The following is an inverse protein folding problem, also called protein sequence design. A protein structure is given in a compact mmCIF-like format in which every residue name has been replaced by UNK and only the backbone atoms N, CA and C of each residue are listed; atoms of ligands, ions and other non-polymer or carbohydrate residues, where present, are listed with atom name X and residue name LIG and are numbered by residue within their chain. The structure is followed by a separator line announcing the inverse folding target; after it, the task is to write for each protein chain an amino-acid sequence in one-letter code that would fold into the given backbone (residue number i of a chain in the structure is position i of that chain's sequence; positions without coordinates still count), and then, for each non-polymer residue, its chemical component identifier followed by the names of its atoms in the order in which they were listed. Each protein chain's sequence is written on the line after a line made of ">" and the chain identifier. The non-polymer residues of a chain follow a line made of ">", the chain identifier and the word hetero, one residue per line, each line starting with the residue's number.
data_IF_773807264172
#
_entry.id   IF_773807264172
#
_cell.length_a   1.000
_cell.length_b   1.000
_cell.length_c   1.000
_cell.angle_alpha   90.00
_cell.angle_beta   90.00
_cell.angle_gamma   90.00
#
_symmetry.space_group_name_H-M   'P 1'
#
loop_
_entity.id
_entity.type
_entity.pdbx_description
1 polymer ?
#
# COMPACT_ATOMS: atom_id res chain seq x y z
N UNK A 1 -26.21 4.66 26.18
CA UNK A 1 -26.37 3.99 25.01
C UNK A 1 -25.57 2.69 25.21
N UNK A 2 -26.13 1.49 25.38
CA UNK A 2 -25.88 0.47 25.41
C UNK A 2 -25.13 -0.05 24.23
N UNK A 3 -23.98 -0.45 24.06
CA UNK A 3 -22.89 -0.66 23.43
C UNK A 3 -23.82 -2.27 23.39
N UNK A 4 -23.46 -2.36 21.85
CA UNK A 4 -24.27 -3.61 21.50
C UNK A 4 -23.03 -4.79 22.08
N UNK A 5 -23.59 -5.52 22.52
CA UNK A 5 -22.47 -6.67 22.87
C UNK A 5 -22.45 -7.76 22.01
N UNK A 6 -21.48 -7.84 21.39
CA UNK A 6 -20.83 -8.85 20.14
C UNK A 6 -20.52 -10.59 20.69
N UNK A 7 -21.86 -10.98 20.93
CA UNK A 7 -21.74 -12.58 20.86
C UNK A 7 -21.96 -13.63 19.27
N UNK A 8 -21.51 -14.99 19.69
CA UNK A 8 -21.24 -15.47 18.75
C UNK A 8 -22.66 -15.29 17.89
N UNK A 9 -22.55 -15.65 16.52
CA UNK A 9 -24.03 -15.20 15.62
C UNK A 9 -24.86 -16.87 16.22
N UNK A 10 -24.11 -18.06 16.28
CA UNK A 10 -24.55 -19.14 16.83
C UNK A 10 -25.53 -18.63 18.39
N UNK A 11 -24.91 -17.74 18.94
CA UNK A 11 -25.18 -17.00 20.05
C UNK A 11 -26.76 -16.25 19.93
N UNK A 12 -26.27 -15.23 19.25
CA UNK A 12 -27.77 -14.82 18.98
C UNK A 12 -28.88 -15.27 17.93
N UNK A 13 -28.42 -16.56 17.32
CA UNK A 13 -29.75 -17.01 17.00
C UNK A 13 -30.48 -18.00 18.22
N UNK A 14 -29.75 -18.35 19.08
CA UNK A 14 -30.35 -18.60 19.79
C UNK A 14 -31.13 -18.07 21.08
N UNK A 15 -30.86 -16.92 21.34
CA UNK A 15 -31.78 -15.90 22.24
C UNK A 15 -32.38 -15.25 20.97
N UNK A 16 -32.37 -14.91 20.09
CA UNK A 16 -33.72 -14.77 19.04
C UNK A 16 -34.81 -15.83 18.89
N UNK A 17 -34.52 -16.94 19.03
CA UNK A 17 -35.45 -17.58 19.30
C UNK A 17 -36.30 -17.87 20.68
N UNK A 18 -35.26 -17.57 21.48
CA UNK A 18 -35.89 -17.37 23.10
C UNK A 18 -36.40 -16.40 23.52
N UNK A 19 -37.08 -16.11 23.40
CA UNK A 19 -37.51 -14.73 24.24
C UNK A 19 -37.51 -14.30 25.19
N UNK A 20 -37.25 -15.09 26.37
CA UNK A 20 -37.56 -15.40 27.94
C UNK A 20 -35.36 -14.85 27.95
N UNK A 21 -35.02 -15.22 26.89
CA UNK A 21 -33.49 -15.15 27.30
C UNK A 21 -33.21 -13.52 26.11
N UNK A 22 -34.18 -12.85 25.64
CA UNK A 22 -33.92 -11.55 25.09
C UNK A 22 -33.32 -10.20 25.90
N UNK A 23 -34.30 -10.34 27.11
CA UNK A 23 -33.80 -9.37 28.48
C UNK A 23 -32.69 -9.38 29.19
N UNK A 24 -32.05 -10.78 28.41
CA UNK A 24 -30.53 -11.13 29.77
C UNK A 24 -29.26 -11.24 28.71
N UNK A 25 -28.67 -10.02 28.87
CA UNK A 25 -27.53 -9.67 28.13
C UNK A 25 -26.56 -10.73 28.76
N UNK A 26 -26.41 -10.70 30.32
CA UNK A 26 -25.18 -11.46 30.69
C UNK A 26 -25.28 -12.85 30.77
N UNK A 27 -26.41 -13.36 30.27
CA UNK A 27 -26.44 -15.14 29.95
C UNK A 27 -25.80 -15.13 28.71
N UNK A 28 -26.25 -14.46 27.67
CA UNK A 28 -25.84 -14.60 25.90
C UNK A 28 -24.34 -14.36 26.28
N UNK A 29 -23.82 -13.19 27.51
CA UNK A 29 -22.08 -13.50 27.57
C UNK A 29 -21.31 -14.87 28.24
N UNK A 30 -22.52 -15.13 29.08
CA UNK A 30 -21.66 -16.46 29.63
C UNK A 30 -21.53 -17.94 28.37
N UNK A 31 -22.80 -17.84 27.57
CA UNK A 31 -22.61 -18.60 26.32
C UNK A 31 -21.73 -18.66 25.71
N UNK A 32 -21.57 -17.34 25.75
CA UNK A 32 -20.50 -17.08 24.43
C UNK A 32 -19.13 -16.94 24.98
N UNK A 33 -18.95 -16.26 26.40
CA UNK A 33 -17.73 -17.11 27.11
C UNK A 33 -17.06 -18.70 26.96
N UNK A 34 -18.33 -19.45 27.26
CA UNK A 34 -18.07 -20.98 27.33
C UNK A 34 -17.98 -21.08 25.91
N UNK A 35 -18.43 -20.93 25.17
CA UNK A 35 -17.91 -21.44 23.88
C UNK A 35 -16.84 -21.17 22.68
N UNK A 36 -16.15 -19.79 23.76
CA UNK A 36 -15.39 -19.11 23.41
C UNK A 36 -14.01 -19.69 23.44
N UNK A 37 -13.58 -20.95 22.07
CA UNK A 37 -12.41 -21.49 21.73
C UNK A 37 -11.30 -20.65 21.20
N UNK A 38 -11.73 -19.29 21.41
CA UNK A 38 -10.47 -18.18 21.16
C UNK A 38 -9.03 -18.17 21.67
N UNK A 39 -9.27 -19.41 22.85
CA UNK A 39 -7.46 -19.18 23.55
C UNK A 39 -6.72 -20.34 22.38
N UNK A 40 -7.14 -20.59 21.14
CA UNK A 40 -6.12 -21.26 20.44
C UNK A 40 -6.13 -20.33 19.56
N UNK A 41 -6.09 -18.93 19.42
CA UNK A 41 -6.48 -17.95 18.37
C UNK A 41 -5.58 -17.26 18.87
N UNK A 42 -4.57 -16.84 17.96
CA UNK A 42 -3.00 -15.53 18.06
C UNK A 42 -4.35 -14.21 17.23
N UNK A 43 -3.89 -13.23 17.56
CA UNK A 43 -4.57 -11.89 16.82
C UNK A 43 -3.66 -12.24 15.39
N UNK A 44 -2.95 -11.95 15.15
CA UNK A 44 -1.86 -12.95 13.65
C UNK A 44 -2.63 -14.10 12.85
N UNK A 45 -3.37 -14.92 13.70
CA UNK A 45 -4.00 -15.91 13.25
C UNK A 45 -4.98 -15.32 12.50
N UNK A 46 -5.73 -14.75 13.17
CA UNK A 46 -7.04 -13.74 12.91
C UNK A 46 -6.91 -12.91 11.79
N UNK A 47 -5.89 -12.09 11.75
CA UNK A 47 -5.86 -10.81 11.14
C UNK A 47 -5.46 -11.87 9.54
N UNK A 48 -4.16 -12.51 9.37
CA UNK A 48 -3.83 -13.25 7.94
C UNK A 48 -5.12 -14.17 7.12
N UNK A 49 -6.55 -14.64 8.33
CA UNK A 49 -7.39 -14.99 7.54
C UNK A 49 -8.73 -13.80 7.36
N UNK A 50 -8.30 -12.31 7.71
CA UNK A 50 -9.25 -11.60 7.25
C UNK A 50 -10.73 -11.75 8.78
N UNK A 51 -10.69 -12.42 9.95
CA UNK A 51 -11.76 -12.42 10.78
C UNK A 51 -12.08 -11.36 11.81
N UNK A 52 -12.60 -10.27 11.25
CA UNK A 52 -12.51 -9.18 11.90
C UNK A 52 -13.43 -9.67 13.01
N UNK A 53 -14.91 -9.99 13.27
CA UNK A 53 -15.64 -10.11 14.53
C UNK A 53 -14.31 -10.76 15.69
N UNK A 54 -14.00 -11.93 15.31
CA UNK A 54 -12.89 -12.51 16.41
C UNK A 54 -11.83 -11.18 16.40
N UNK A 55 -11.49 -10.45 15.31
CA UNK A 55 -10.13 -9.56 15.91
C UNK A 55 -10.43 -8.42 17.07
N UNK A 56 -11.84 -8.06 16.42
CA UNK A 56 -12.29 -7.00 17.71
C UNK A 56 -12.59 -8.05 19.14
N UNK A 57 -12.59 -9.37 19.29
CA UNK A 57 -13.03 -9.89 20.89
C UNK A 57 -11.20 -10.45 21.24
N UNK A 58 -10.47 -10.29 20.30
CA UNK A 58 -9.64 -10.69 20.95
C UNK A 58 -8.51 -9.70 20.96
N UNK A 59 -8.71 -8.64 20.52
CA UNK A 59 -8.21 -6.93 21.05
C UNK A 59 -8.92 -6.43 22.57
N UNK A 60 -10.17 -7.24 22.68
CA UNK A 60 -10.37 -6.78 24.12
C UNK A 60 -10.18 -7.51 25.04
N UNK A 61 -9.56 -8.61 24.93
CA UNK A 61 -8.91 -9.60 26.00
C UNK A 61 -6.93 -8.99 25.97
N UNK A 62 -6.59 -7.66 24.91
CA UNK A 62 -5.67 -6.95 25.23
C UNK A 62 -4.04 -8.29 24.95
N UNK A 63 -4.34 -9.04 24.18
CA UNK A 63 -4.04 -10.23 23.92
C UNK A 63 -2.13 -9.55 23.41
N UNK A 64 -1.33 -9.58 24.09
CA UNK A 64 0.13 -8.95 23.14
C UNK A 64 0.33 -9.46 21.76
N UNK A 65 0.65 -8.60 21.12
CA UNK A 65 1.03 -9.09 19.85
C UNK A 65 2.62 -8.77 19.72
N UNK A 66 3.73 -9.07 18.97
CA UNK A 66 5.01 -8.80 19.33
C UNK A 66 5.05 -8.12 17.61
N UNK A 67 6.10 -7.23 17.65
CA UNK A 67 6.62 -6.70 16.69
C UNK A 67 6.39 -7.24 15.07
N UNK A 68 6.84 -8.47 15.48
CA UNK A 68 7.21 -9.33 14.08
C UNK A 68 5.81 -9.92 13.58
N UNK A 69 5.09 -10.11 14.78
CA UNK A 69 3.27 -10.48 14.43
C UNK A 69 2.79 -9.76 14.44
N UNK A 70 2.71 -8.23 14.35
CA UNK A 70 1.90 -7.29 13.89
C UNK A 70 2.62 -6.96 12.12
N UNK A 71 3.76 -7.05 11.77
CA UNK A 71 4.46 -6.67 10.88
C UNK A 71 3.62 -7.56 9.74
N UNK A 72 4.09 -9.25 9.75
CA UNK A 72 3.78 -9.90 9.39
C UNK A 72 2.23 -10.31 9.12
N UNK A 73 0.89 -9.59 10.01
CA UNK A 73 -0.10 -9.77 10.20
C UNK A 73 -0.52 -8.39 9.38
N UNK A 74 0.20 -7.47 9.11
CA UNK A 74 0.03 -6.02 8.63
C UNK A 74 0.19 -6.40 7.29
N UNK A 75 1.47 -7.03 6.84
CA UNK A 75 1.90 -7.53 5.51
C UNK A 75 0.67 -8.39 4.57
N UNK A 76 0.64 -8.90 5.18
CA UNK A 76 -0.27 -9.94 5.19
C UNK A 76 -1.58 -9.38 4.22
N UNK A 77 -2.13 -9.00 5.50
CA UNK A 77 -3.78 -7.45 5.01
C UNK A 77 -3.23 -7.08 4.05
N UNK A 78 -1.97 -5.98 3.80
CA UNK A 78 -1.97 -5.27 2.53
C UNK A 78 -2.13 -6.49 1.01
N UNK A 79 -1.19 -7.21 1.48
CA UNK A 79 -1.11 -8.27 0.09
C UNK A 79 -2.64 -9.02 -0.05
N UNK A 80 -3.44 -9.12 0.94
CA UNK A 80 -4.56 -9.68 0.49
C UNK A 80 -6.08 -8.02 0.27
N UNK A 81 -5.24 -6.99 0.46
CA UNK A 81 -6.56 -5.76 0.23
C UNK A 81 -7.31 -5.16 1.03
N UNK A 82 -7.09 -6.00 2.50
CA UNK A 82 -7.79 -6.24 3.37
C UNK A 82 -7.47 -4.71 4.60
N UNK A 83 -8.24 -3.76 3.89
CA UNK A 83 -8.42 -2.08 4.67
C UNK A 83 -8.60 -2.41 6.08
N UNK A 84 -9.77 -3.21 5.94
CA UNK A 84 -10.18 -3.07 7.15
C UNK A 84 -9.15 -3.96 8.18
N UNK A 85 -8.82 -4.89 8.55
CA UNK A 85 -7.86 -5.52 9.44
C UNK A 85 -6.58 -4.25 9.34
N UNK A 86 -5.92 -3.99 8.19
CA UNK A 86 -4.93 -2.50 8.16
C UNK A 86 -5.42 -1.93 9.34
N UNK A 87 -6.86 -1.26 9.24
CA UNK A 87 -7.23 -0.31 10.35
C UNK A 87 -7.08 -0.59 11.53
N UNK A 88 -7.57 -2.25 11.92
CA UNK A 88 -7.40 -2.56 12.82
C UNK A 88 -6.60 -2.71 13.66
N UNK A 89 -5.27 -3.57 12.85
CA UNK A 89 -4.43 -3.53 13.70
C UNK A 89 -3.27 -2.21 14.00
N UNK A 90 -3.36 -1.76 13.05
CA UNK A 90 -2.59 -0.43 13.20
C UNK A 90 -3.54 0.26 14.71
N UNK A 91 -4.94 0.37 14.57
CA UNK A 91 -5.34 0.99 16.07
C UNK A 91 -4.91 0.72 17.03
N UNK A 92 -5.30 -0.68 17.33
CA UNK A 92 -4.51 -1.93 18.57
C UNK A 92 -3.13 -1.13 18.67
N UNK A 93 -2.30 -1.55 18.15
CA UNK A 93 -0.98 -1.08 18.30
C UNK A 93 -0.47 0.27 17.39
N UNK A 94 -0.77 1.91 17.48
CA UNK A 94 -0.26 2.56 16.76
C UNK A 94 1.50 3.05 17.11
N UNK A 95 1.72 3.08 18.15
CA UNK A 95 3.33 3.34 18.83
C UNK A 95 4.22 2.05 18.01
N UNK A 96 3.75 1.00 17.47
CA UNK A 96 4.50 0.03 16.99
C UNK A 96 4.86 0.08 15.52
N UNK A 97 6.39 0.45 15.23
CA UNK A 97 6.72 0.77 13.88
C UNK A 97 6.23 -0.78 13.23
N UNK A 98 6.24 -0.92 11.55
CA UNK A 98 5.78 -1.86 10.63
C UNK A 98 7.12 -1.38 9.90
N UNK A 99 7.28 -2.63 9.16
CA UNK A 99 8.46 -2.56 8.04
C UNK A 99 7.92 -1.49 6.33
N UNK A 100 8.59 -1.21 5.89
CA UNK A 100 8.11 -0.53 4.58
C UNK A 100 7.48 -1.37 3.57
N UNK A 101 8.15 -2.51 3.90
CA UNK A 101 7.15 -4.05 3.15
C UNK A 101 5.64 -4.04 3.18
N UNK A 102 5.40 -3.49 4.21
CA UNK A 102 3.75 -3.56 3.96
C UNK A 102 3.42 -2.37 3.22
N UNK A 103 3.70 -1.26 2.76
CA UNK A 103 3.41 -0.66 1.38
C UNK A 103 4.18 -1.06 -0.05
N UNK A 104 5.13 -1.72 0.55
CA UNK A 104 5.58 -2.31 -0.68
C UNK A 104 5.01 -3.52 -1.57
N UNK A 105 4.16 -4.26 -0.84
CA UNK A 105 3.48 -5.74 -0.61
C UNK A 105 1.99 -5.20 -1.22
N UNK A 106 1.71 -4.14 -0.85
CA UNK A 106 0.27 -3.23 -1.15
C UNK A 106 0.22 -2.88 -2.50
N UNK A 107 1.18 -1.89 -2.82
CA UNK A 107 2.16 -1.98 -4.54
C UNK A 107 1.74 -2.71 -5.26
N UNK A 108 2.42 -4.08 -5.00
CA UNK A 108 2.79 -5.18 -5.77
C UNK A 108 1.38 -5.92 -6.30
N UNK A 109 0.34 -5.62 -4.97
CA UNK A 109 -0.99 -6.22 -5.35
C UNK A 109 -1.76 -5.35 -6.07
N UNK A 110 -1.49 -3.86 -6.14
CA UNK A 110 -2.42 -3.24 -6.81
C UNK A 110 -3.47 -2.38 -5.85
N UNK A 111 -3.51 -2.74 -4.29
CA UNK A 111 -4.42 -1.90 -3.58
C UNK A 111 -4.07 -0.83 -3.30
N UNK A 112 -4.27 0.42 -4.04
CA UNK A 112 -3.76 1.78 -3.77
C UNK A 112 -5.24 2.32 -2.55
N UNK A 113 -6.02 1.62 -2.58
CA UNK A 113 -6.49 2.31 -1.26
C UNK A 113 -5.85 1.89 -0.24
N UNK A 114 -5.05 1.14 0.24
CA UNK A 114 -4.17 0.52 1.07
C UNK A 114 -3.07 1.51 1.43
N UNK A 115 -2.32 1.55 0.16
CA UNK A 115 -1.12 2.61 -0.23
C UNK A 115 -1.07 3.89 0.21
N UNK A 116 -2.71 4.77 -0.11
CA UNK A 116 -2.92 5.87 -0.12
C UNK A 116 -3.12 5.78 1.60
N UNK A 117 -3.72 4.68 2.07
CA UNK A 117 -4.05 5.01 3.90
C UNK A 117 -2.60 4.67 4.43
N UNK A 118 -1.67 4.04 4.22
CA UNK A 118 -0.33 3.90 4.73
C UNK A 118 0.47 5.18 4.68
N UNK A 119 0.25 5.84 3.69
CA UNK A 119 0.80 7.13 3.33
C UNK A 119 0.57 8.21 4.11
N UNK A 120 -0.50 8.48 4.91
CA UNK A 120 -1.50 9.47 5.10
C UNK A 120 -1.36 8.94 6.88
N UNK A 121 -1.13 8.00 6.95
CA UNK A 121 -0.92 7.83 8.29
C UNK A 121 -0.09 6.87 9.35
N UNK A 122 1.10 6.28 8.20
CA UNK A 122 2.37 5.97 8.46
C UNK A 122 3.34 6.67 8.09
N UNK A 123 4.50 6.52 8.71
CA UNK A 123 5.62 7.57 8.24
C UNK A 123 6.91 6.77 8.06
N UNK A 124 7.18 5.41 8.24
CA UNK A 124 7.78 4.69 7.24
C UNK A 124 8.05 4.56 6.00
N UNK A 125 6.96 4.43 5.16
CA UNK A 125 7.27 4.84 3.63
C UNK A 125 7.06 3.32 3.10
N UNK A 126 7.79 3.70 1.86
CA UNK A 126 8.59 2.27 1.04
C UNK A 126 9.65 2.13 0.33
N UNK A 127 9.69 1.66 -0.11
CA UNK A 127 10.84 1.22 -0.76
C UNK A 127 11.10 1.61 -2.94
N UNK A 128 11.89 1.56 -3.75
CA UNK A 128 11.85 1.59 -5.18
C UNK A 128 11.08 0.31 -5.19
N UNK A 129 11.11 -1.35 -4.66
CA UNK A 129 10.29 -2.18 -4.70
C UNK A 129 8.58 -1.60 -4.87
N UNK A 130 7.84 -0.79 -3.90
CA UNK A 130 7.42 -0.29 -4.42
C UNK A 130 6.41 0.06 -5.63
N UNK A 131 7.02 0.55 -6.54
CA UNK A 131 7.11 1.15 -7.81
C UNK A 131 7.27 0.02 -8.43
N UNK A 132 8.86 -0.97 -8.67
CA UNK A 132 9.52 -1.73 -9.74
C UNK A 132 8.03 -2.59 -9.22
N UNK A 133 8.04 -3.54 -8.53
CA UNK A 133 6.59 -4.68 -8.23
C UNK A 133 5.13 -3.91 -8.72
N UNK A 134 5.22 -3.25 -8.58
CA UNK A 134 3.70 -2.35 -9.26
C UNK A 134 3.62 -2.29 -10.68
N UNK A 135 4.72 -1.69 -11.62
CA UNK A 135 4.80 -1.80 -12.51
C UNK A 135 4.93 -3.15 -13.65
N UNK A 136 5.76 -4.37 -12.30
CA UNK A 136 5.83 -5.77 -12.91
C UNK A 136 4.86 -6.33 -13.07
N UNK A 137 3.86 -6.20 -12.14
CA UNK A 137 2.38 -6.41 -11.99
C UNK A 137 1.09 -5.55 -12.47
N UNK A 138 1.56 -4.89 -13.54
CA UNK A 138 0.29 -4.38 -13.93
C UNK A 138 -0.54 -3.44 -13.54
N UNK A 139 0.09 -2.39 -12.33
CA UNK A 139 -0.44 -1.55 -11.13
C UNK A 139 -0.02 -0.33 -12.21
N UNK A 140 -0.75 0.04 -13.24
CA UNK A 140 -0.29 1.58 -13.68
C UNK A 140 -0.75 2.49 -12.80
N UNK A 141 -2.15 2.86 -11.90
CA UNK A 141 -3.12 3.25 -11.29
C UNK A 141 -1.94 3.74 -9.58
N UNK A 142 -1.20 2.64 -9.34
CA UNK A 142 -0.23 2.94 -8.12
C UNK A 142 1.00 2.90 -8.87
N UNK A 143 1.50 3.11 -9.75
CA UNK A 143 2.80 3.47 -10.29
C UNK A 143 2.48 4.97 -10.44
N UNK A 144 1.73 5.49 -11.10
CA UNK A 144 1.03 6.71 -11.42
C UNK A 144 1.21 7.23 -10.11
N UNK A 145 0.10 7.06 -8.72
CA UNK A 145 0.06 7.55 -7.22
C UNK A 145 1.48 7.72 -6.54
N UNK A 146 2.26 6.64 -6.84
CA UNK A 146 3.53 6.28 -6.27
C UNK A 146 4.17 7.86 -6.49
N UNK A 147 4.79 7.86 -8.28
CA UNK A 147 5.45 8.71 -8.72
C UNK A 147 4.89 10.07 -8.25
N UNK A 148 3.17 10.52 -7.92
CA UNK A 148 3.24 11.89 -7.42
C UNK A 148 3.24 12.16 -5.86
N UNK A 149 3.45 11.31 -5.17
CA UNK A 149 3.11 11.37 -3.75
C UNK A 149 4.23 11.12 -3.12
N UNK A 150 5.63 10.24 -3.55
CA UNK A 150 6.59 9.71 -2.77
C UNK A 150 7.78 9.82 -3.77
N UNK A 151 9.04 10.23 -3.36
CA UNK A 151 10.06 10.44 -3.65
C UNK A 151 11.09 8.83 -3.53
N UNK A 152 11.21 8.31 -3.63
CA UNK A 152 11.87 6.86 -2.93
C UNK A 152 11.95 6.27 -4.97
N UNK A 153 11.00 6.72 -5.92
CA UNK A 153 11.34 6.60 -7.37
C UNK A 153 10.87 5.00 -7.39
N UNK A 154 11.63 4.53 -8.48
CA UNK A 154 12.07 2.84 -9.37
C UNK A 154 13.05 3.20 -9.69
N UNK A 155 13.99 1.67 -10.06
CA UNK A 155 14.76 1.27 -10.62
C UNK A 155 14.55 0.85 -11.99
N UNK A 156 15.72 0.50 -12.46
CA UNK A 156 15.47 -0.22 -14.38
C UNK A 156 14.75 -1.05 -14.12
N UNK A 157 14.58 -1.87 -13.31
CA UNK A 157 13.29 -3.00 -12.74
C UNK A 157 12.37 -2.93 -13.35
N UNK A 158 11.66 -1.64 -12.68
CA UNK A 158 10.10 -1.61 -13.25
C UNK A 158 10.11 -1.28 -14.44
N UNK A 159 10.48 -0.61 -15.80
CA UNK A 159 10.62 -0.83 -17.13
C UNK A 159 10.52 -2.26 -17.81
N UNK A 160 12.06 -2.95 -17.63
CA UNK A 160 12.29 -4.04 -17.59
C UNK A 160 11.11 -5.54 -17.07
N UNK A 161 10.60 -5.33 -16.02
CA UNK A 161 9.47 -6.23 -15.26
C UNK A 161 8.22 -5.85 -16.47
N UNK A 162 8.06 -4.77 -16.70
CA UNK A 162 6.74 -4.09 -17.29
C UNK A 162 6.70 -4.64 -18.65
N UNK A 163 8.19 -4.93 -19.49
CA UNK A 163 8.27 -5.26 -20.88
C UNK A 163 7.92 -6.66 -20.51
N UNK A 164 8.62 -7.41 -19.62
CA UNK A 164 8.16 -8.76 -19.62
C UNK A 164 7.01 -9.20 -19.11
N UNK A 165 6.29 -8.38 -18.86
CA UNK A 165 4.73 -9.14 -18.22
C UNK A 165 3.67 -8.23 -19.25
N UNK A 166 4.38 -7.63 -20.38
CA UNK A 166 3.36 -7.21 -21.73
C UNK A 166 2.63 -5.71 -21.42
N UNK A 167 3.10 -5.23 -20.36
CA UNK A 167 2.26 -3.97 -20.13
C UNK A 167 2.90 -2.31 -20.78
N UNK A 168 2.63 -2.38 -21.93
CA UNK A 168 3.18 -1.31 -22.68
C UNK A 168 2.22 -0.19 -22.20
N UNK A 169 1.51 0.23 -21.76
CA UNK A 169 1.10 1.60 -21.38
C UNK A 169 2.06 2.11 -20.30
N UNK A 170 2.39 0.92 -18.96
CA UNK A 170 3.91 1.20 -17.93
C UNK A 170 5.17 1.54 -18.35
N UNK A 171 4.71 0.99 -19.34
CA UNK A 171 6.60 1.09 -20.25
C UNK A 171 6.57 2.76 -20.95
N UNK A 172 5.34 3.00 -21.62
CA UNK A 172 5.11 3.90 -22.48
C UNK A 172 5.42 5.27 -21.09
N UNK A 173 4.56 5.14 -20.23
CA UNK A 173 4.42 5.78 -18.79
C UNK A 173 5.49 6.40 -18.26
N UNK A 174 6.47 4.77 -17.61
CA UNK A 174 8.03 5.12 -17.31
C UNK A 174 8.47 5.77 -18.33
N UNK A 175 8.66 5.52 -19.62
CA UNK A 175 9.44 6.49 -20.64
C UNK A 175 9.31 7.83 -20.68
N UNK A 176 8.20 8.31 -20.59
CA UNK A 176 7.67 10.11 -20.02
C UNK A 176 8.51 10.15 -19.23
N UNK A 177 7.97 9.97 -18.05
CA UNK A 177 8.07 10.09 -16.62
C UNK A 177 8.95 9.67 -15.69
N UNK A 178 10.22 9.24 -15.73
CA UNK A 178 11.05 8.50 -15.36
C UNK A 178 12.01 8.46 -16.07
N UNK A 179 13.42 8.40 -15.40
CA UNK A 179 14.78 8.86 -16.57
C UNK A 179 15.50 7.31 -16.08
N UNK A 180 15.31 6.27 -15.44
CA UNK A 180 15.98 5.30 -14.96
C UNK A 180 16.09 4.64 -16.73
N UNK A 181 15.16 4.56 -16.93
CA UNK A 181 15.07 3.50 -18.22
C UNK A 181 14.71 2.36 -18.78
N UNK A 182 15.17 1.23 -19.51
CA UNK A 182 15.26 -0.02 -19.26
C UNK A 182 17.18 -0.36 -19.77
N UNK A 183 17.00 -1.55 -19.47
CA UNK A 183 18.08 -2.60 -20.29
C UNK A 183 17.67 -2.75 -20.84
N UNK A 184 18.67 -4.19 -21.19
CA UNK A 184 18.84 -5.24 -22.54
C UNK A 184 17.93 -6.16 -22.10
N UNK A 185 17.62 -5.96 -21.03
CA UNK A 185 16.77 -7.60 -20.78
C UNK A 185 15.25 -7.43 -20.45
N UNK A 186 14.84 -5.86 -20.52
CA UNK A 186 13.25 -5.51 -21.07
C UNK A 186 13.29 -6.14 -22.31
N UNK A 187 13.80 -5.86 -23.56
CA UNK A 187 13.57 -6.54 -25.10
C UNK A 187 13.79 -7.61 -24.79
N UNK A 188 14.56 -8.40 -23.89
CA UNK A 188 15.08 -9.78 -24.11
C UNK A 188 13.85 -10.78 -23.71
N UNK A 189 13.69 -10.47 -22.37
CA UNK A 189 12.15 -10.91 -22.17
C UNK A 189 10.72 -10.17 -22.53
N UNK A 190 10.74 -9.37 -23.12
CA UNK A 190 9.71 -9.08 -24.15
C UNK A 190 9.31 -9.87 -25.19
N UNK A 191 10.81 -10.57 -25.79
CA UNK A 191 10.84 -11.33 -26.46
C UNK A 191 10.24 -12.88 -26.13
N UNK A 192 11.07 -13.37 -25.47
CA UNK A 192 10.67 -14.98 -24.83
C UNK A 192 9.16 -14.74 -24.27
N UNK A 193 8.45 -13.58 -23.78
CA UNK A 193 7.17 -14.04 -23.65
C UNK A 193 6.40 -13.13 -24.83
N UNK A 194 6.72 -13.07 -26.10
CA UNK A 194 5.88 -12.99 -27.61
C UNK A 194 5.39 -11.72 -27.32
N UNK A 195 5.94 -10.44 -26.37
CA UNK A 195 5.49 -9.59 -25.92
C UNK A 195 5.80 -8.36 -27.48
N UNK A 196 5.66 -8.72 -28.60
CA UNK A 196 6.29 -7.96 -30.09
C UNK A 196 5.37 -6.51 -30.07
N UNK A 197 4.28 -5.72 -29.31
CA UNK A 197 4.04 -5.33 -29.59
C UNK A 197 5.10 -4.04 -28.62
N UNK A 198 5.60 -4.42 -27.59
CA UNK A 198 6.67 -3.29 -26.66
C UNK A 198 7.79 -3.24 -27.61
N UNK A 199 8.55 -4.48 -28.04
CA UNK A 199 9.61 -4.52 -28.99
C UNK A 199 9.63 -3.64 -30.39
N UNK A 200 8.70 -3.53 -30.88
CA UNK A 200 8.02 -2.34 -31.85
C UNK A 200 8.09 -1.28 -31.34
N UNK A 201 7.34 -0.86 -30.28
CA UNK A 201 7.47 0.35 -29.53
C UNK A 201 8.71 0.60 -29.36
N UNK A 202 9.61 -0.34 -28.34
CA UNK A 202 11.24 0.10 -28.18
C UNK A 202 12.07 0.51 -29.77
N UNK A 203 11.75 -0.31 -30.36
CA UNK A 203 12.11 -0.01 -31.49
C UNK A 203 12.01 1.04 -32.20
N UNK A 204 10.97 1.86 -32.54
CA UNK A 204 10.95 3.28 -33.01
C UNK A 204 11.04 3.71 -32.23
N UNK A 205 10.73 4.01 -31.10
CA UNK A 205 11.97 4.99 -30.37
C UNK A 205 12.97 5.11 -30.00
N UNK A 206 14.06 4.30 -30.25
CA UNK A 206 15.38 3.92 -30.66
C UNK A 206 15.76 4.78 -32.18
N UNK A 207 14.49 4.63 -33.13
CA UNK A 207 14.94 4.62 -34.43
C UNK A 207 14.80 6.58 -34.03
N UNK A 208 13.75 6.78 -34.07
CA UNK A 208 13.30 8.21 -33.47
C UNK A 208 15.13 9.42 -33.12
N UNK A 209 15.33 8.83 -32.30
CA UNK A 209 17.19 8.99 -31.33
C UNK A 209 18.14 9.33 -32.26
N UNK A 210 18.19 7.99 -32.76
CA UNK A 210 19.26 8.01 -34.26
C UNK A 210 18.75 8.99 -35.11
N UNK A 211 17.70 9.12 -35.53
CA UNK A 211 17.76 9.52 -36.97
C UNK A 211 17.08 11.67 -36.02
N UNK A 212 17.25 11.68 -35.33
CA UNK A 212 17.34 13.12 -34.34
C UNK A 212 18.75 13.55 -34.42
N UNK A 213 19.50 12.15 -34.07
CA UNK A 213 20.97 13.02 -33.89
C UNK A 213 22.00 12.94 -35.11
N UNK A 214 21.83 12.39 -35.88
CA UNK A 214 21.57 12.64 -37.73
C UNK A 214 21.58 13.72 -38.36
N UNK A 215 20.43 14.45 -37.99
CA UNK A 215 19.70 15.71 -38.17
C UNK A 215 20.97 16.76 -37.38
N UNK A 216 21.25 16.46 -36.47
CA UNK A 216 21.89 17.36 -35.58
C UNK A 216 23.24 17.18 -35.99
N UNK A 217 23.90 16.30 -36.04
CA UNK A 217 25.34 15.89 -36.78
C UNK A 217 25.50 16.64 -38.43
N UNK A 218 24.72 17.22 -38.86
CA UNK A 218 24.36 17.76 -40.13
C UNK A 218 24.52 19.64 -39.84
N UNK A 219 24.96 20.05 -38.83
CA UNK A 219 24.52 21.81 -39.02
C UNK A 219 25.83 21.87 -37.51
N UNK A 220 26.81 22.55 -38.27
CA UNK A 220 28.10 23.21 -37.34
C UNK A 220 27.13 23.92 -36.49
N UNK A 221 27.80 24.57 -35.37
CA UNK A 221 27.11 25.18 -34.31
C UNK A 221 26.79 26.77 -34.33
N UNK A 222 25.08 26.83 -34.83
CA UNK A 222 25.15 27.95 -34.60
C UNK A 222 23.80 28.02 -33.48
N UNK A 223 24.08 28.96 -32.49
CA UNK A 223 23.03 29.09 -31.05
C UNK A 223 21.43 29.14 -31.66
N UNK A 224 20.90 28.57 -31.34
CA UNK A 224 20.57 29.02 -29.87
C UNK A 224 18.90 28.07 -29.02
N UNK A 225 18.77 28.78 -27.70
CA UNK A 225 17.15 28.10 -26.79
C UNK A 225 17.56 26.86 -26.56
N UNK A 226 18.30 26.19 -25.44
CA UNK A 226 17.45 26.10 -24.18
C UNK A 226 16.35 26.07 -24.01
N UNK A 227 15.08 24.48 -23.93
CA UNK A 227 13.69 24.58 -23.59
C UNK A 227 14.05 25.33 -22.03
N UNK A 228 13.44 26.47 -21.38
CA UNK A 228 13.32 26.61 -20.29
C UNK A 228 12.71 25.85 -19.65
N UNK A 229 13.26 25.64 -18.20
CA UNK A 229 11.93 25.29 -17.14
C UNK A 229 11.55 27.15 -17.01
N UNK A 230 10.31 26.78 -17.21
CA UNK A 230 9.35 27.65 -16.00
C UNK A 230 9.33 27.19 -14.37
N UNK A 231 9.47 28.21 -13.81
CA UNK A 231 9.33 28.09 -12.17
C UNK A 231 9.32 29.96 -12.45
N UNK A 232 7.88 30.01 -12.23
CA UNK A 232 7.35 31.43 -11.54
C UNK A 232 5.66 31.32 -11.47
N UNK A 233 5.19 31.33 -10.12
CA UNK A 233 5.23 31.78 -9.16
C UNK A 233 4.05 32.31 -9.22
N UNK A 234 2.70 32.35 -8.81
CA UNK A 234 1.91 33.38 -8.17
C UNK A 234 1.19 32.37 -7.07
N UNK A 235 1.36 33.63 -5.95
CA UNK A 235 0.79 33.41 -4.23
C UNK A 235 -0.83 32.32 -4.02
N UNK A 236 -0.13 31.89 -2.90
CA UNK A 236 -1.73 31.67 -2.13
C UNK A 236 -1.45 31.16 -0.83
N UNK A 237 -1.17 32.00 -0.10
CA UNK A 237 -1.08 31.66 1.66
C UNK A 237 -1.48 30.52 1.96
N UNK A 238 -0.22 29.40 2.87
CA UNK A 238 -0.90 28.54 3.59
C UNK A 238 -1.07 28.64 5.10
N UNK A 239 -2.35 28.32 5.83
CA UNK A 239 -2.48 28.97 7.19
C UNK A 239 -2.18 27.81 7.81
N UNK A 240 -1.27 27.94 8.62
CA UNK A 240 -1.55 27.61 10.20
C UNK A 240 -1.33 25.90 10.69
N UNK A 241 -0.36 25.66 11.03
CA UNK A 241 0.28 24.74 12.30
C UNK A 241 -0.02 23.29 12.26
N UNK A 242 1.15 22.34 12.77
CA UNK A 242 0.56 21.11 12.97
C UNK A 242 0.99 21.41 14.73
N UNK A 243 0.42 21.18 15.36
CA UNK A 243 0.64 20.48 16.98
C UNK A 243 1.98 19.71 16.85
N UNK A 244 3.12 19.61 17.70
CA UNK A 244 3.71 19.34 18.17
C UNK A 244 3.02 18.69 19.72
N UNK A 245 2.91 17.56 19.14
CA UNK A 245 2.31 16.44 20.76
C UNK A 245 3.81 16.72 21.80
N UNK A 246 2.77 18.00 22.70
CA UNK A 246 3.88 18.33 24.05
C UNK A 246 3.59 16.88 24.90
N UNK A 247 4.62 16.04 25.36
CA UNK A 247 4.54 14.92 26.41
C UNK A 247 4.05 15.99 27.58
N UNK A 248 2.94 15.81 27.76
CA UNK A 248 2.35 16.34 29.37
C UNK A 248 2.23 14.67 30.04
N UNK A 249 3.82 14.96 31.22
CA UNK A 249 3.91 14.51 32.32
C UNK A 249 3.05 15.52 33.04
N UNK A 250 2.42 14.83 33.49
CA UNK A 250 1.32 15.21 35.01
C UNK A 250 2.18 14.11 36.18
N UNK A 251 2.91 15.17 37.12
CA UNK A 251 3.42 14.43 38.11
C UNK A 251 2.57 15.42 39.29
N UNK A 252 2.19 14.19 40.48
CA UNK A 252 1.76 14.33 41.45
C UNK A 252 -0.11 14.75 41.83
N UNK A 253 -0.72 14.25 42.59
CA UNK A 253 -0.45 14.46 44.10
C UNK A 253 -1.58 13.56 44.66
N UNK A 254 -0.82 12.56 46.04
CA UNK A 254 -1.13 12.05 47.31
C UNK A 254 -2.29 11.17 47.00
#
# INVERSE_FOLDING_TARGET
>A
MSERIIVFTAVECVIREQEALAGCPHVAEMISEYLDSSHKWVIESAACAGYMTLLKRLGKKELPISPRELDWALRNAADRGDLRVVKWLTAYQPDMECSTQVMDSAALRGHLSIVKWLHHYRDEGCTTAAMDSAAAYGRLDVVQWLHENRSEGCTTAAMDSAAAGGYLKIVQWLTTNRKEGCTSIASHFALLNGHMHILRWLNEQNLEVQNADRTMGARSPVHSSRRERRLSATLLETPRHRPRRLSTGLSCRN
#
